data_IF_665317806660
#
_entry.id   IF_665317806660
#
_cell.length_a   1.000
_cell.length_b   1.000
_cell.length_c   1.000
_cell.angle_alpha   90.00
_cell.angle_beta   90.00
_cell.angle_gamma   90.00
#
_symmetry.space_group_name_H-M   'P 1'
#
loop_
_entity.id
_entity.type
_entity.pdbx_description
1 polymer ?
#
# COMPACT_ATOMS: atom_id res chain seq x y z
N UNK A 1 -19.85 63.36 21.72
CA UNK A 1 -19.56 62.60 20.49
C UNK A 1 -18.89 61.52 20.19
N UNK A 2 -18.88 60.50 20.58
CA UNK A 2 -18.65 59.10 20.84
C UNK A 2 -19.43 58.05 20.13
N UNK A 3 -20.76 58.73 20.00
CA UNK A 3 -21.17 57.30 18.57
C UNK A 3 -20.85 57.02 17.41
N UNK A 4 -20.71 58.16 16.72
CA UNK A 4 -19.90 58.32 15.22
C UNK A 4 -18.58 56.94 15.02
N UNK A 5 -17.66 57.00 16.29
CA UNK A 5 -16.37 56.73 16.10
C UNK A 5 -16.74 54.92 16.51
N UNK A 6 -17.59 54.22 17.23
CA UNK A 6 -17.98 53.38 17.27
C UNK A 6 -18.29 52.28 15.74
N UNK A 7 -19.44 53.25 15.30
CA UNK A 7 -20.07 52.98 14.21
C UNK A 7 -18.78 52.61 13.08
N UNK A 8 -18.17 53.38 13.28
CA UNK A 8 -16.59 53.58 11.79
C UNK A 8 -16.01 52.34 12.62
N UNK A 9 -15.78 51.73 13.53
CA UNK A 9 -14.71 50.65 13.99
C UNK A 9 -15.42 49.87 13.55
N UNK A 10 -17.27 49.46 13.79
CA UNK A 10 -17.40 48.13 13.40
C UNK A 10 -17.52 48.17 11.82
N UNK A 11 -17.48 49.11 10.96
CA UNK A 11 -17.42 49.06 9.63
C UNK A 11 -15.93 48.47 9.42
N UNK A 12 -14.87 48.87 10.35
CA UNK A 12 -13.71 48.33 9.17
C UNK A 12 -13.53 47.33 9.82
N UNK A 13 -14.49 46.42 11.19
CA UNK A 13 -14.42 44.62 11.24
C UNK A 13 -15.06 43.95 10.43
N UNK A 14 -16.52 44.14 9.62
CA UNK A 14 -16.66 43.81 8.77
C UNK A 14 -16.06 43.48 7.68
N UNK A 15 -14.74 44.42 6.99
CA UNK A 15 -14.12 44.83 5.83
C UNK A 15 -12.86 43.37 6.41
N UNK A 16 -12.47 43.59 7.09
CA UNK A 16 -11.39 42.36 7.67
C UNK A 16 -11.78 40.83 7.62
N UNK A 17 -13.11 40.80 8.34
CA UNK A 17 -13.80 39.36 7.87
C UNK A 17 -14.22 38.59 6.62
N UNK A 18 -14.62 39.79 6.15
CA UNK A 18 -14.68 39.24 4.85
C UNK A 18 -13.60 38.81 3.62
N UNK A 19 -12.48 39.69 3.93
CA UNK A 19 -10.96 39.22 3.41
C UNK A 19 -10.11 38.05 3.76
N UNK A 20 -10.76 37.24 4.65
CA UNK A 20 -9.98 36.41 5.57
C UNK A 20 -10.83 34.99 4.94
N UNK A 21 -12.78 35.32 4.16
CA UNK A 21 -12.97 34.29 3.46
C UNK A 21 -12.59 33.92 1.84
N UNK A 22 -11.78 35.04 1.51
CA UNK A 22 -11.77 35.22 -0.24
C UNK A 22 -10.47 33.60 -0.85
N UNK A 23 -10.05 33.73 0.36
CA UNK A 23 -8.83 32.40 -0.08
C UNK A 23 -9.12 31.26 -0.02
N UNK A 24 -10.00 30.91 0.90
CA UNK A 24 -10.93 29.70 0.99
C UNK A 24 -11.42 29.19 -0.36
N UNK A 25 -10.84 28.35 -1.22
CA UNK A 25 -11.54 27.66 -2.15
C UNK A 25 -13.10 26.97 -1.42
N UNK A 26 -14.22 26.87 -2.20
CA UNK A 26 -15.44 26.41 -2.06
C UNK A 26 -14.99 25.18 -2.31
N UNK A 27 -16.07 24.35 -1.64
CA UNK A 27 -16.06 22.64 -1.83
C UNK A 27 -16.68 22.58 -3.28
N UNK A 28 -16.46 22.68 -4.30
CA UNK A 28 -16.94 22.59 -5.25
C UNK A 28 -16.25 23.35 -6.89
N UNK A 29 -15.59 24.41 -6.28
CA UNK A 29 -14.83 25.25 -7.33
C UNK A 29 -13.75 24.50 -7.38
N UNK A 30 -13.31 23.04 -7.00
CA UNK A 30 -12.66 22.01 -7.51
C UNK A 30 -12.86 21.83 -8.86
N UNK A 31 -12.14 22.51 -10.37
CA UNK A 31 -12.42 21.94 -11.66
C UNK A 31 -12.91 20.52 -11.94
N UNK A 32 -13.00 19.99 -13.23
CA UNK A 32 -12.78 19.02 -13.30
C UNK A 32 -11.94 17.83 -12.63
N UNK A 33 -12.68 17.23 -12.16
CA UNK A 33 -12.03 15.85 -11.13
C UNK A 33 -11.99 15.01 -12.21
N UNK A 34 -10.76 14.82 -13.16
CA UNK A 34 -10.74 13.22 -14.06
C UNK A 34 -10.87 12.01 -13.30
N UNK A 35 -12.02 11.43 -13.89
CA UNK A 35 -12.35 10.24 -13.69
C UNK A 35 -11.28 9.37 -13.31
N UNK A 36 -11.65 8.54 -12.39
CA UNK A 36 -10.43 7.80 -12.01
C UNK A 36 -9.84 6.80 -12.89
N UNK A 37 -8.57 7.19 -13.56
CA UNK A 37 -8.20 5.94 -15.16
C UNK A 37 -8.01 4.87 -13.96
N UNK A 38 -9.03 3.90 -14.35
CA UNK A 38 -9.17 2.44 -14.38
C UNK A 38 -7.86 1.61 -15.06
N UNK A 39 -7.01 1.25 -14.46
CA UNK A 39 -6.11 0.47 -15.33
C UNK A 39 -6.25 -0.31 -15.85
N UNK A 40 -6.76 -0.04 -17.50
CA UNK A 40 -7.47 -1.08 -18.60
C UNK A 40 -6.84 -2.46 -18.91
N UNK A 41 -6.00 -2.92 -18.19
CA UNK A 41 -4.59 -3.58 -18.05
C UNK A 41 -5.39 -4.80 -17.18
N UNK A 42 -6.57 -5.88 -17.98
CA UNK A 42 -7.18 -6.83 -17.63
C UNK A 42 -5.93 -7.95 -17.04
N UNK A 43 -4.47 -7.35 -17.53
CA UNK A 43 -3.75 -8.33 -17.56
C UNK A 43 -2.73 -7.78 -16.19
N UNK A 44 -3.28 -8.50 -15.07
CA UNK A 44 -2.27 -8.47 -13.93
C UNK A 44 -0.72 -8.68 -14.29
N UNK A 45 0.20 -8.16 -14.16
CA UNK A 45 1.24 -8.44 -14.52
C UNK A 45 2.29 -8.90 -13.76
N UNK A 46 3.24 -9.63 -14.00
CA UNK A 46 3.27 -11.18 -13.89
C UNK A 46 4.42 -10.42 -12.68
N UNK A 47 4.97 -11.46 -11.86
CA UNK A 47 5.50 -11.10 -10.92
C UNK A 47 7.37 -11.70 -11.40
N UNK A 48 7.95 -10.92 -11.31
CA UNK A 48 9.73 -11.07 -10.83
C UNK A 48 10.08 -11.88 -9.54
N UNK A 49 10.09 -12.87 -9.60
CA UNK A 49 10.57 -14.09 -8.74
C UNK A 49 11.38 -13.73 -7.16
N UNK A 50 12.47 -13.88 -8.32
CA UNK A 50 14.08 -13.07 -7.34
C UNK A 50 13.99 -12.68 -6.79
N UNK A 51 13.65 -10.65 -7.71
CA UNK A 51 13.15 -9.86 -6.78
C UNK A 51 12.32 -9.56 -5.87
N UNK A 52 11.23 -10.36 -5.87
CA UNK A 52 10.39 -10.46 -4.71
C UNK A 52 10.75 -11.29 -3.21
N UNK A 53 11.41 -12.22 -3.49
CA UNK A 53 12.70 -12.96 -2.60
C UNK A 53 13.39 -12.16 -2.17
N UNK A 54 14.16 -11.69 -2.45
CA UNK A 54 15.24 -10.76 -1.94
C UNK A 54 14.66 -9.66 -1.18
N UNK A 55 13.38 -9.41 -1.34
CA UNK A 55 12.61 -8.85 -0.30
C UNK A 55 11.63 -8.95 0.93
N UNK A 56 11.76 -10.72 0.60
CA UNK A 56 10.61 -10.97 1.70
C UNK A 56 11.51 -11.91 2.29
N UNK A 57 12.02 -12.75 1.93
CA UNK A 57 13.45 -13.62 2.76
C UNK A 57 14.00 -13.44 4.00
N UNK A 58 14.65 -11.56 3.76
CA UNK A 58 15.61 -11.32 4.62
C UNK A 58 14.41 -11.29 6.01
N UNK A 59 13.56 -9.98 5.96
CA UNK A 59 12.24 -9.89 6.53
C UNK A 59 11.77 -10.70 7.43
N UNK A 60 11.37 -12.04 6.59
CA UNK A 60 11.32 -13.57 7.44
C UNK A 60 12.16 -13.99 8.67
N UNK A 61 13.24 -14.11 8.01
CA UNK A 61 14.91 -14.29 8.84
C UNK A 61 14.58 -13.55 10.05
N UNK A 62 14.48 -12.15 9.61
CA UNK A 62 14.77 -11.61 11.61
C UNK A 62 14.10 -11.93 12.00
N UNK A 63 12.43 -11.67 11.34
CA UNK A 63 11.25 -12.00 12.36
C UNK A 63 11.12 -12.96 12.81
N UNK A 64 11.18 -14.34 12.01
CA UNK A 64 10.80 -15.52 12.64
C UNK A 64 11.89 -16.48 13.03
N UNK A 65 14.10 -16.06 13.24
CA UNK A 65 14.71 -16.33 13.80
C UNK A 65 14.97 -17.86 12.69
N UNK A 66 14.58 -17.72 11.74
CA UNK A 66 14.66 -18.90 10.43
C UNK A 66 15.90 -19.05 11.05
N UNK A 67 16.32 -21.06 10.62
CA UNK A 67 17.52 -21.17 10.60
C UNK A 67 17.75 -21.66 9.15
N UNK A 68 19.03 -21.73 8.38
CA UNK A 68 19.61 -21.83 7.23
C UNK A 68 18.70 -22.99 6.58
N UNK A 69 18.83 -23.99 7.01
CA UNK A 69 17.66 -25.27 6.99
C UNK A 69 16.31 -24.78 5.97
N UNK A 70 15.57 -24.05 7.92
CA UNK A 70 14.10 -23.38 7.53
C UNK A 70 14.26 -22.40 6.62
N UNK A 71 15.02 -21.41 6.36
CA UNK A 71 14.99 -20.57 5.02
C UNK A 71 14.91 -20.82 3.49
N UNK A 72 15.85 -22.01 3.21
CA UNK A 72 15.52 -23.03 2.29
C UNK A 72 14.55 -23.34 1.95
N UNK A 73 13.56 -24.03 3.04
CA UNK A 73 12.51 -24.33 2.88
C UNK A 73 11.25 -23.30 2.42
N UNK A 74 11.14 -22.50 3.19
CA UNK A 74 10.63 -21.34 3.20
C UNK A 74 11.02 -20.65 1.96
N UNK A 75 12.32 -20.26 1.31
CA UNK A 75 12.59 -19.76 -0.10
C UNK A 75 11.55 -20.97 -1.27
N UNK A 76 11.34 -22.30 -1.03
CA UNK A 76 11.26 -23.33 -1.85
C UNK A 76 9.53 -22.76 -2.01
N UNK A 77 8.76 -22.65 -0.83
CA UNK A 77 7.42 -22.22 -0.82
C UNK A 77 7.40 -21.19 -1.37
N UNK A 78 7.68 -19.70 -1.10
CA UNK A 78 7.43 -18.61 -1.68
C UNK A 78 7.81 -18.92 -3.47
N UNK A 79 8.92 -19.44 -3.92
CA UNK A 79 9.28 -19.71 -5.35
C UNK A 79 7.61 -20.32 -5.91
N UNK A 80 6.89 -21.61 -5.41
CA UNK A 80 5.73 -22.45 -5.84
C UNK A 80 4.75 -21.18 -6.02
N UNK A 81 4.46 -20.64 -4.85
CA UNK A 81 3.50 -19.51 -4.62
C UNK A 81 3.23 -18.87 -5.90
N UNK A 82 4.80 -18.08 -6.13
CA UNK A 82 4.91 -16.99 -6.90
C UNK A 82 4.88 -17.46 -8.32
N UNK A 83 5.24 -18.91 -8.51
CA UNK A 83 5.58 -19.30 -10.02
C UNK A 83 3.95 -19.64 -10.42
N UNK A 84 3.03 -20.61 -9.04
CA UNK A 84 1.96 -20.37 -9.64
C UNK A 84 1.19 -19.30 -9.58
N UNK A 85 0.97 -18.09 -9.36
CA UNK A 85 0.62 -16.86 -9.25
C UNK A 85 0.58 -16.59 -11.18
N UNK A 86 2.42 -16.70 -11.52
CA UNK A 86 2.19 -15.95 -12.70
C UNK A 86 1.47 -16.87 -13.84
N UNK A 87 1.28 -18.39 -13.36
CA UNK A 87 0.50 -19.51 -14.25
C UNK A 87 -0.51 -18.91 -14.49
N UNK A 88 -1.21 -18.66 -13.22
CA UNK A 88 -2.58 -18.11 -13.39
C UNK A 88 -2.59 -16.76 -13.97
N UNK A 89 -1.92 -15.95 -13.73
CA UNK A 89 -1.92 -14.60 -14.56
C UNK A 89 -2.04 -14.30 -15.91
N UNK A 90 -1.23 -15.46 -16.31
CA UNK A 90 -0.64 -15.78 -17.74
C UNK A 90 -1.49 -16.30 -18.60
N UNK A 91 -2.50 -17.20 -17.84
CA UNK A 91 -3.95 -18.16 -18.38
C UNK A 91 -4.49 -17.37 -18.64
N UNK A 92 -4.87 -16.73 -20.09
CA UNK A 92 -5.62 -16.29 -20.77
C UNK A 92 -7.29 -16.80 -20.87
N UNK A 93 -7.58 -18.12 -20.85
CA UNK A 93 -8.83 -18.64 -20.58
C UNK A 93 -8.98 -17.71 -19.70
N UNK A 94 -8.82 -18.16 -18.43
CA UNK A 94 -9.44 -17.94 -17.18
C UNK A 94 -10.06 -16.79 -17.43
N UNK A 95 -11.41 -16.31 -16.74
CA UNK A 95 -12.24 -15.29 -16.72
C UNK A 95 -12.26 -14.44 -15.29
N UNK A 96 -12.46 -13.51 -15.34
CA UNK A 96 -11.94 -12.93 -13.54
C UNK A 96 -12.23 -13.40 -12.92
N UNK A 97 -13.60 -14.24 -12.60
CA UNK A 97 -13.79 -14.85 -11.08
C UNK A 97 -13.11 -16.23 -10.73
N UNK A 98 -13.08 -16.59 -12.21
CA UNK A 98 -12.21 -18.01 -11.81
C UNK A 98 -10.31 -18.03 -12.14
N UNK A 99 -9.73 -16.64 -12.43
CA UNK A 99 -8.34 -16.21 -11.54
C UNK A 99 -8.64 -15.86 -10.46
N UNK A 100 -9.56 -15.00 -9.73
CA UNK A 100 -9.76 -14.91 -8.75
C UNK A 100 -10.00 -16.14 -7.69
N UNK A 101 -10.47 -16.77 -7.71
CA UNK A 101 -10.46 -18.22 -7.11
C UNK A 101 -9.39 -18.98 -6.82
N UNK A 102 -9.13 -19.22 -8.13
CA UNK A 102 -7.42 -20.32 -8.00
C UNK A 102 -6.62 -19.33 -6.87
N UNK A 103 -6.36 -17.72 -7.36
CA UNK A 103 -5.77 -17.32 -6.53
C UNK A 103 -5.36 -17.25 -5.08
N UNK A 104 -7.14 -17.14 -4.78
CA UNK A 104 -7.36 -17.64 -3.39
C UNK A 104 -6.96 -18.95 -2.73
N UNK A 105 -7.11 -19.83 -3.79
CA UNK A 105 -6.65 -21.43 -3.62
C UNK A 105 -5.69 -21.36 -3.53
N UNK A 106 -4.23 -20.86 -3.97
CA UNK A 106 -2.95 -20.56 -4.07
C UNK A 106 -2.48 -20.13 -3.47
N UNK A 107 -3.32 -19.50 -2.40
CA UNK A 107 -2.68 -18.15 -1.11
C UNK A 107 -3.27 -19.28 0.00
N UNK A 108 -4.30 -19.94 0.34
CA UNK A 108 -4.65 -20.89 0.87
C UNK A 108 -3.73 -22.04 1.23
N UNK A 109 -4.06 -22.71 0.32
CA UNK A 109 -2.41 -23.42 0.04
C UNK A 109 -1.17 -23.27 0.14
N UNK A 110 -0.69 -21.89 -0.11
CA UNK A 110 0.77 -21.74 1.17
C UNK A 110 0.50 -21.27 2.18
N UNK A 111 -0.13 -20.91 2.48
CA UNK A 111 -0.66 -20.73 4.19
C UNK A 111 -0.51 -22.11 4.97
N UNK A 112 -1.32 -22.95 3.94
CA UNK A 112 -1.23 -24.36 4.89
C UNK A 112 0.37 -24.95 4.91
N UNK A 113 0.83 -24.68 3.59
CA UNK A 113 2.54 -25.19 3.70
C UNK A 113 3.19 -24.63 4.57
N UNK A 114 2.77 -23.35 5.00
CA UNK A 114 3.67 -22.61 5.98
C UNK A 114 3.97 -23.10 7.14
N UNK A 115 2.76 -23.76 7.60
CA UNK A 115 2.23 -24.18 9.32
C UNK A 115 3.17 -25.60 9.30
N UNK A 116 4.15 -25.92 8.07
CA UNK A 116 4.82 -26.89 8.37
C UNK A 116 6.45 -26.30 8.81
N UNK A 117 6.89 -25.47 9.06
CA UNK A 117 8.02 -24.67 9.57
C UNK A 117 7.40 -23.28 10.33
N UNK A 118 6.61 -22.83 10.57
CA UNK A 118 5.88 -21.82 11.04
C UNK A 118 4.85 -22.48 12.26
N UNK A 119 4.92 -21.75 13.39
CA UNK A 119 3.88 -22.40 14.50
C UNK A 119 2.49 -21.19 13.71
N UNK A 120 1.10 -21.71 14.19
CA UNK A 120 0.04 -21.08 14.25
C UNK A 120 -0.19 -19.59 14.48
N UNK A 121 0.84 -19.20 15.31
CA UNK A 121 1.03 -17.97 15.82
C UNK A 121 1.84 -17.15 14.67
N UNK A 122 2.76 -17.66 14.27
CA UNK A 122 4.01 -17.13 13.56
C UNK A 122 3.20 -17.21 12.21
N UNK A 123 2.45 -18.07 11.82
CA UNK A 123 1.57 -17.41 10.65
C UNK A 123 1.13 -16.59 10.28
N UNK A 124 0.11 -16.17 11.69
CA UNK A 124 -0.68 -15.33 11.84
C UNK A 124 -0.14 -13.91 11.46
N UNK A 125 1.15 -13.87 12.18
CA UNK A 125 2.16 -12.99 12.22
C UNK A 125 2.44 -12.35 10.97
N UNK A 126 2.81 -13.65 9.96
CA UNK A 126 3.27 -13.31 9.01
C UNK A 126 2.14 -12.84 7.86
N UNK A 127 1.43 -13.56 7.41
CA UNK A 127 -0.06 -12.74 7.14
C UNK A 127 -0.05 -11.05 6.95
N UNK A 128 0.03 -10.57 8.49
CA UNK A 128 0.35 -9.28 9.33
C UNK A 128 1.62 -8.63 8.46
N UNK A 129 2.39 -9.07 8.25
CA UNK A 129 3.71 -8.28 7.92
C UNK A 129 3.78 -7.58 6.79
N UNK A 130 3.98 -6.31 6.50
CA UNK A 130 4.38 -5.54 5.67
C UNK A 130 5.78 -5.98 5.09
N UNK A 131 5.55 -6.63 4.09
CA UNK A 131 7.16 -6.49 2.82
C UNK A 131 7.45 -5.06 1.89
N UNK A 132 6.33 -4.08 2.13
CA UNK A 132 6.32 -3.11 0.89
C UNK A 132 7.87 -1.62 2.51
N UNK A 133 7.76 -2.17 3.01
CA UNK A 133 8.00 -0.89 4.08
C UNK A 133 9.83 -0.24 3.34
N UNK A 134 10.24 -0.74 3.11
CA UNK A 134 11.53 -0.04 2.71
C UNK A 134 11.48 1.45 1.65
N UNK A 135 10.81 1.29 1.33
CA UNK A 135 10.26 2.70 0.26
C UNK A 135 9.87 3.96 1.23
N UNK A 136 9.19 3.98 1.83
CA UNK A 136 8.46 4.95 3.03
C UNK A 136 9.60 5.67 4.22
N UNK A 137 10.68 4.53 4.00
CA UNK A 137 12.01 4.83 4.77
C UNK A 137 12.84 5.64 4.24
N UNK A 138 12.76 5.40 3.09
CA UNK A 138 13.92 6.01 2.13
C UNK A 138 13.57 7.45 1.91
N UNK A 139 12.13 7.44 1.28
CA UNK A 139 11.63 8.75 1.20
C UNK A 139 11.31 9.67 2.43
N UNK A 140 11.22 9.12 3.26
CA UNK A 140 11.49 10.01 4.78
C UNK A 140 12.91 10.53 4.93
N UNK A 141 13.95 9.31 4.88
CA UNK A 141 15.42 9.98 4.81
C UNK A 141 15.79 11.25 3.65
N UNK A 142 15.40 10.86 2.61
CA UNK A 142 15.31 12.42 1.44
C UNK A 142 14.81 13.29 2.36
N UNK A 143 13.44 13.45 2.53
CA UNK A 143 12.67 14.55 3.30
C UNK A 143 13.33 15.23 4.22
N UNK A 144 14.01 14.73 4.96
CA UNK A 144 14.89 15.18 6.14
C UNK A 144 16.33 15.89 5.80
N UNK A 145 17.03 15.17 4.62
CA UNK A 145 18.11 15.90 3.93
C UNK A 145 17.85 17.13 3.27
N UNK A 146 16.58 17.20 2.83
CA UNK A 146 16.02 18.82 2.17
C UNK A 146 15.27 19.71 3.11
N UNK A 147 15.71 19.31 4.16
CA UNK A 147 15.14 20.34 5.30
C UNK A 147 16.36 21.14 5.91
N UNK A 148 17.73 20.10 5.19
CA UNK A 148 18.71 20.92 6.66
C UNK A 148 19.49 21.64 5.21
#
# INVERSE_FOLDING_TARGET
MKKPLLSLLLCLFSILSYSQQLNNVQRGQRGYAPMPKYDSSAYVSTLDIYKELDKVLPKCKDEFMLDEFEMQILKGLLIDKMENYNIIVENEDYTRDVRQSKLKLNEFQFVKSLNSILTSEEVAKYIELDFESEKKEKKKKRRKKNKS
#
